data_IF_418819996647
#
_entry.id   IF_418819996647
#
_cell.length_a   1.000
_cell.length_b   1.000
_cell.length_c   1.000
_cell.angle_alpha   90.00
_cell.angle_beta   90.00
_cell.angle_gamma   90.00
#
_symmetry.space_group_name_H-M   'P 1'
#
loop_
_entity.id
_entity.type
_entity.pdbx_description
1 polymer ?
#
# COMPACT_ATOMS: atom_id res chain seq x y z
N UNK A 1 3.03 -30.64 10.66
CA UNK A 1 2.81 -29.31 9.93
C UNK A 1 3.76 -28.96 9.40
N UNK A 2 4.11 -28.75 8.29
CA UNK A 2 5.40 -27.96 7.48
C UNK A 2 4.93 -26.38 7.35
N UNK A 3 5.13 -25.32 8.44
CA UNK A 3 4.11 -24.05 7.58
C UNK A 3 5.18 -23.32 6.64
N UNK A 4 4.79 -23.50 5.61
CA UNK A 4 5.25 -22.31 4.40
C UNK A 4 5.05 -21.43 4.43
N UNK A 5 6.16 -20.32 4.96
CA UNK A 5 5.73 -18.81 4.59
C UNK A 5 6.04 -18.40 3.19
N UNK A 6 4.82 -17.73 2.57
CA UNK A 6 5.18 -17.21 1.09
C UNK A 6 6.21 -15.81 1.60
N UNK A 7 7.47 -15.95 1.06
CA UNK A 7 8.11 -14.76 0.55
C UNK A 7 8.14 -13.98 -0.68
N UNK A 8 7.31 -13.47 -1.42
CA UNK A 8 7.77 -12.92 -2.57
C UNK A 8 8.61 -11.70 -2.53
N UNK A 9 9.18 -11.74 -3.79
CA UNK A 9 9.81 -10.08 -3.60
C UNK A 9 8.36 -9.20 -3.46
N UNK A 10 9.18 -7.95 -2.51
CA UNK A 10 8.17 -6.91 -2.77
C UNK A 10 8.23 -5.50 -3.52
N UNK A 11 7.48 -4.81 -3.94
CA UNK A 11 7.45 -3.89 -4.54
C UNK A 11 7.72 -2.22 -3.91
N UNK A 12 8.65 -1.72 -4.08
CA UNK A 12 9.39 -0.45 -3.70
C UNK A 12 8.86 0.72 -4.12
N UNK A 13 8.15 1.26 -3.83
CA UNK A 13 7.44 2.93 -4.18
C UNK A 13 8.10 3.58 -3.17
N UNK A 14 9.71 4.42 -4.70
CA UNK A 14 10.33 5.49 -3.95
C UNK A 14 9.82 6.90 -4.49
N UNK A 15 9.11 6.61 -5.34
CA UNK A 15 8.23 8.35 -5.55
C UNK A 15 6.27 7.81 -5.90
N UNK A 16 5.87 8.80 -5.87
CA UNK A 16 4.54 9.42 -6.07
C UNK A 16 4.44 10.35 -7.35
N UNK A 17 3.69 10.25 -7.83
CA UNK A 17 2.87 11.69 -8.42
C UNK A 17 2.43 12.80 -8.04
N UNK A 18 1.42 11.74 -7.02
CA UNK A 18 0.35 12.73 -5.52
C UNK A 18 0.49 11.59 -4.54
N UNK A 19 0.36 12.22 -3.29
CA UNK A 19 0.25 11.98 -2.00
C UNK A 19 -0.97 12.86 -1.34
N UNK A 20 -2.27 12.27 -1.43
CA UNK A 20 -3.67 12.90 -0.60
C UNK A 20 -4.25 12.20 0.49
N UNK A 21 -4.61 12.53 2.10
CA UNK A 21 -5.54 11.89 2.82
C UNK A 21 -6.85 12.10 1.96
N UNK A 22 -7.62 10.79 2.18
CA UNK A 22 -9.29 11.28 1.89
C UNK A 22 -9.98 10.25 3.14
N UNK A 23 -11.33 9.91 3.19
CA UNK A 23 -12.01 9.03 3.75
C UNK A 23 -12.07 7.88 3.18
N UNK A 24 -11.93 6.52 4.54
CA UNK A 24 -11.54 5.04 3.83
C UNK A 24 -12.98 5.19 3.66
N UNK A 25 -13.94 5.67 4.04
CA UNK A 25 -15.43 5.17 3.41
C UNK A 25 -15.97 4.36 4.81
N UNK A 26 -15.29 3.91 5.85
CA UNK A 26 -15.89 3.50 7.03
C UNK A 26 -15.47 4.11 8.34
N UNK A 27 -15.54 5.62 8.22
CA UNK A 27 -15.18 6.73 9.26
C UNK A 27 -13.79 6.57 9.56
N UNK A 28 -12.66 6.13 8.73
CA UNK A 28 -11.46 6.58 9.40
C UNK A 28 -10.74 7.13 8.32
N UNK A 29 -9.38 7.25 8.53
CA UNK A 29 -8.74 8.05 7.11
C UNK A 29 -7.67 7.20 6.14
N UNK A 30 -7.88 7.82 4.85
CA UNK A 30 -6.63 6.83 3.92
C UNK A 30 -5.71 7.99 3.28
N UNK A 31 -4.54 7.48 3.43
CA UNK A 31 -3.61 7.62 2.50
C UNK A 31 -3.63 7.35 1.08
N UNK A 32 -3.98 8.04 0.23
CA UNK A 32 -3.38 7.70 -1.31
C UNK A 32 -2.53 8.00 -2.11
N UNK A 33 -1.97 7.21 -2.55
CA UNK A 33 -0.29 7.60 -3.43
C UNK A 33 -0.52 7.13 -4.44
N UNK A 34 -0.68 8.22 -5.27
CA UNK A 34 -0.92 7.93 -6.95
C UNK A 34 0.85 7.35 -7.49
N UNK A 35 0.64 6.84 -7.88
CA UNK A 35 1.64 6.19 -8.59
C UNK A 35 2.38 6.55 -9.91
N UNK A 36 3.46 6.77 -10.35
CA UNK A 36 3.90 6.95 -11.65
C UNK A 36 3.10 6.26 -12.62
N UNK A 37 3.15 6.29 -13.89
CA UNK A 37 2.46 5.62 -15.23
C UNK A 37 3.65 4.67 -15.12
N UNK A 38 4.77 4.76 -14.87
CA UNK A 38 5.68 3.35 -14.72
C UNK A 38 5.55 1.86 -13.88
N UNK A 39 5.56 2.70 -12.63
CA UNK A 39 5.53 1.96 -11.15
C UNK A 39 3.53 1.64 -10.83
N UNK A 40 2.77 2.44 -11.59
CA UNK A 40 1.60 1.72 -11.94
C UNK A 40 1.49 0.31 -12.50
N UNK A 41 2.59 0.30 -13.26
CA UNK A 41 2.59 -1.11 -14.55
C UNK A 41 3.08 -2.44 -13.50
N UNK A 42 4.06 -1.62 -12.93
CA UNK A 42 4.79 -2.47 -12.00
C UNK A 42 4.17 -3.24 -10.90
N UNK A 43 3.39 -2.32 -10.18
CA UNK A 43 2.09 -2.44 -9.01
C UNK A 43 0.97 -3.40 -9.56
N UNK A 44 0.60 -3.48 -10.98
CA UNK A 44 -0.13 -4.18 -11.11
C UNK A 44 -0.06 -5.35 -11.44
N UNK A 45 1.37 -5.75 -11.98
CA UNK A 45 1.92 -7.39 -12.20
C UNK A 45 2.73 -7.57 -11.00
N UNK A 46 2.76 -7.03 -10.28
CA UNK A 46 2.95 -7.62 -8.69
C UNK A 46 1.82 -7.91 -7.68
N UNK A 47 0.68 -7.14 -7.87
CA UNK A 47 -0.65 -7.41 -6.82
C UNK A 47 -1.10 -8.98 -7.72
N UNK A 48 -1.10 -8.75 -9.25
CA UNK A 48 -1.14 -10.19 -9.96
C UNK A 48 -0.80 -11.54 -9.43
N UNK A 49 0.99 -11.59 -9.23
CA UNK A 49 1.41 -12.22 -8.39
C UNK A 49 0.91 -12.79 -6.90
N UNK A 50 0.80 -11.75 -6.42
CA UNK A 50 0.48 -11.50 -4.60
C UNK A 50 -0.94 -11.58 -4.52
N UNK A 51 -1.80 -11.92 -5.43
CA UNK A 51 -3.12 -12.25 -5.22
C UNK A 51 -3.36 -13.69 -4.34
N UNK A 52 -4.05 -13.36 -3.36
CA UNK A 52 -5.11 -14.48 -2.76
C UNK A 52 -3.81 -14.73 -0.92
N UNK A 53 -2.74 -14.03 -1.04
CA UNK A 53 -1.47 -13.94 0.06
C UNK A 53 -2.19 -12.51 0.71
N UNK A 54 -1.85 -12.43 1.85
CA UNK A 54 -1.34 -11.45 3.16
C UNK A 54 -0.63 -10.38 2.18
N UNK A 55 -0.26 -9.01 2.30
CA UNK A 55 0.88 -8.23 2.00
C UNK A 55 0.71 -7.43 3.09
N UNK A 56 2.49 -7.09 3.18
CA UNK A 56 2.50 -5.99 4.45
C UNK A 56 2.80 -4.89 3.56
N UNK A 57 2.22 -3.33 3.73
CA UNK A 57 2.81 -2.25 3.59
C UNK A 57 3.26 -1.75 4.85
N UNK A 58 5.04 -1.74 4.36
CA UNK A 58 5.72 -0.77 5.55
C UNK A 58 6.22 0.57 4.69
N UNK A 59 6.72 1.41 5.58
CA UNK A 59 7.29 2.56 5.17
C UNK A 59 8.57 2.55 6.10
N UNK A 60 9.83 3.10 5.62
CA UNK A 60 11.14 3.08 6.59
C UNK A 60 10.88 2.02 7.17
N UNK A 61 10.51 0.43 7.01
CA UNK A 61 11.15 -0.78 7.20
C UNK A 61 10.20 -1.08 9.02
N UNK A 62 8.70 0.37 8.83
CA UNK A 62 7.79 -0.44 9.39
C UNK A 62 6.57 -1.05 9.02
N UNK A 63 6.18 -1.82 9.48
CA UNK A 63 4.89 -2.54 8.66
C UNK A 63 3.96 -1.22 9.35
N UNK A 64 2.84 -0.98 8.30
CA UNK A 64 1.97 -0.11 9.05
C UNK A 64 0.50 -1.07 8.40
N UNK A 65 0.11 -1.55 7.87
CA UNK A 65 -0.55 -2.43 7.92
C UNK A 65 -0.41 -4.10 7.05
N UNK A 66 -1.09 -5.00 7.34
CA UNK A 66 -0.92 -5.99 6.85
C UNK A 66 -2.29 -6.64 5.87
N UNK A 67 -2.99 -6.20 5.40
CA UNK A 67 -4.08 -6.69 4.52
C UNK A 67 -3.90 -8.09 3.77
N UNK A 68 -5.25 -8.60 3.70
CA UNK A 68 -5.65 -9.33 2.51
C UNK A 68 -5.68 -9.39 1.13
N UNK A 69 -4.48 -9.40 0.15
CA UNK A 69 -4.55 -9.25 -1.09
C UNK A 69 -5.54 -10.12 -1.68
N UNK A 70 -6.82 -9.53 -1.46
CA UNK A 70 -8.18 -10.71 -2.05
C UNK A 70 -8.22 -10.92 -3.63
N UNK A 71 -7.71 -9.90 -4.58
CA UNK A 71 -7.85 -9.67 -6.01
C UNK A 71 -7.03 -8.66 -6.40
N UNK A 72 -5.94 -9.09 -7.82
CA UNK A 72 -5.31 -8.23 -8.36
C UNK A 72 -5.54 -6.83 -8.44
N UNK A 73 -5.04 -5.79 -7.89
CA UNK A 73 -5.46 -4.25 -8.03
C UNK A 73 -5.21 -3.90 -9.43
N UNK A 74 -6.11 -3.59 -10.38
CA UNK A 74 -5.90 -2.36 -11.53
C UNK A 74 -5.98 -1.06 -11.09
N UNK A 75 -5.20 -0.05 -10.76
CA UNK A 75 -4.96 1.57 -10.36
C UNK A 75 -4.01 1.98 -10.06
N UNK A 76 -4.02 3.17 -10.64
CA UNK A 76 -2.52 3.99 -9.98
C UNK A 76 -2.64 4.77 -8.86
N UNK A 77 -3.06 4.04 -7.48
CA UNK A 77 -2.70 4.53 -6.67
C UNK A 77 -3.10 3.08 -5.66
N UNK A 78 -2.21 3.20 -4.28
CA UNK A 78 -2.01 2.62 -3.47
C UNK A 78 -3.05 2.92 -2.24
N UNK A 79 -3.65 2.85 -1.43
CA UNK A 79 -4.75 3.13 -0.75
C UNK A 79 -4.40 2.58 0.92
N UNK A 80 -3.44 3.39 1.64
CA UNK A 80 -3.25 2.74 2.93
C UNK A 80 -4.57 3.25 3.97
N UNK A 81 -5.58 2.61 4.19
CA UNK A 81 -6.73 2.56 4.87
C UNK A 81 -6.58 2.45 6.03
N UNK A 82 -7.72 2.14 7.03
CA UNK A 82 -7.96 2.26 8.57
C UNK A 82 -6.94 3.22 9.30
N UNK A 83 -6.48 4.11 9.44
CA UNK A 83 -5.67 5.01 9.99
C UNK A 83 -6.37 6.28 10.65
N UNK A 84 -6.28 6.42 11.79
CA UNK A 84 -6.73 7.99 12.55
C UNK A 84 -6.36 8.82 11.55
N UNK A 85 -6.78 9.94 11.74
CA UNK A 85 -6.54 11.28 10.92
C UNK A 85 -4.85 11.87 11.38
N UNK A 86 -4.89 11.36 12.88
CA UNK A 86 -2.97 11.99 13.11
C UNK A 86 -2.08 10.85 12.37
N UNK A 87 -2.48 9.95 12.47
CA UNK A 87 -1.60 8.39 11.62
C UNK A 87 -1.68 9.23 10.51
N UNK A 88 -2.98 9.32 9.63
CA UNK A 88 -2.33 9.76 8.26
C UNK A 88 -2.14 11.01 7.95
N UNK A 89 -1.81 11.93 9.23
CA UNK A 89 -1.00 13.25 8.81
C UNK A 89 0.26 12.80 8.90
N UNK A 90 0.49 11.98 9.88
CA UNK A 90 2.17 11.61 10.08
C UNK A 90 2.33 11.36 8.84
N UNK A 91 1.82 9.94 8.34
CA UNK A 91 1.95 9.05 7.38
C UNK A 91 2.41 9.89 6.14
N UNK A 92 1.31 11.23 5.95
CA UNK A 92 1.77 11.77 4.24
C UNK A 92 2.90 12.67 4.52
N UNK A 93 3.82 13.21 5.69
CA UNK A 93 4.56 13.95 5.73
C UNK A 93 5.93 12.76 5.75
N UNK A 94 5.89 11.91 6.45
CA UNK A 94 7.14 11.02 5.92
C UNK A 94 6.97 10.67 4.56
N UNK A 95 5.84 10.60 3.69
CA UNK A 95 5.94 10.46 2.18
C UNK A 95 6.68 11.89 1.83
N UNK A 96 6.66 12.55 2.28
CA UNK A 96 7.29 13.77 1.55
C UNK A 96 8.55 14.28 1.95
N UNK A 97 9.47 13.76 3.05
CA UNK A 97 10.59 14.14 3.58
C UNK A 97 11.55 13.20 2.58
#
# INVERSE_FOLDING_TARGET
>A
MDWCYFVDPGLDVTRADRVEIGEDGIGGFAVVVTLTPADGVDYAAWTTGSAGHQIAISVEGRVLIAPDLLEPLSGDALHIIGLTETDAQTLLRQLWE
#
